data_IF_758015340680
#
_entry.id   IF_758015340680
#
_cell.length_a   1.000
_cell.length_b   1.000
_cell.length_c   1.000
_cell.angle_alpha   90.00
_cell.angle_beta   90.00
_cell.angle_gamma   90.00
#
_symmetry.space_group_name_H-M   'P 1'
#
loop_
_entity.id
_entity.type
_entity.pdbx_description
1 polymer ?
#
# COMPACT_ATOMS: atom_id res chain seq x y z
N UNK A 1 -22.25 -6.66 -8.55
CA UNK A 1 -23.37 -7.56 -7.65
C UNK A 1 -22.54 -7.42 -5.90
N UNK A 2 -23.76 -7.27 -5.20
CA UNK A 2 -23.29 -7.60 -3.75
C UNK A 2 -22.11 -7.72 -2.86
N UNK A 3 -21.62 -9.15 -3.31
CA UNK A 3 -20.92 -9.69 -3.09
C UNK A 3 -18.95 -8.97 -3.44
N UNK A 4 -19.32 -8.34 -4.74
CA UNK A 4 -17.97 -8.15 -5.80
C UNK A 4 -17.09 -8.31 -4.90
N UNK A 5 -17.09 -6.85 -4.01
CA UNK A 5 -15.62 -6.53 -3.45
C UNK A 5 -15.41 -7.85 -2.00
N UNK A 6 -16.19 -8.78 -1.97
CA UNK A 6 -15.36 -9.89 -1.24
C UNK A 6 -15.22 -10.66 -2.14
N UNK A 7 -15.65 -11.33 -3.08
CA UNK A 7 -15.42 -11.98 -4.68
C UNK A 7 -14.34 -11.36 -4.59
N UNK A 8 -13.96 -10.13 -4.96
CA UNK A 8 -12.19 -9.47 -5.48
C UNK A 8 -11.51 -9.83 -4.44
N UNK A 9 -11.59 -9.58 -3.08
CA UNK A 9 -10.40 -9.69 -2.13
C UNK A 9 -10.12 -11.23 -1.89
N UNK A 10 -11.29 -12.03 -2.16
CA UNK A 10 -11.19 -14.09 -1.96
C UNK A 10 -10.13 -14.03 -3.38
N UNK A 11 -10.48 -13.64 -4.48
CA UNK A 11 -9.50 -13.80 -5.41
C UNK A 11 -7.90 -13.36 -5.23
N UNK A 12 -7.95 -12.10 -4.46
CA UNK A 12 -6.34 -11.65 -4.35
C UNK A 12 -5.61 -12.51 -3.70
N UNK A 13 -6.26 -12.89 -2.97
CA UNK A 13 -5.70 -14.24 -1.20
C UNK A 13 -5.54 -15.31 -2.12
N UNK A 14 -5.99 -15.88 -3.51
CA UNK A 14 -6.28 -17.17 -3.56
C UNK A 14 -4.53 -17.58 -4.44
N UNK A 15 -4.08 -16.05 -4.88
CA UNK A 15 -2.66 -15.98 -4.79
C UNK A 15 -1.44 -16.43 -4.46
N UNK A 16 -1.70 -15.98 -3.39
CA UNK A 16 -0.47 -15.70 -2.09
C UNK A 16 -0.67 -17.42 -1.52
N UNK A 17 -1.99 -17.58 -1.36
CA UNK A 17 -2.32 -19.08 -0.21
C UNK A 17 -2.18 -20.19 -1.22
N UNK A 18 -2.30 -20.25 -2.65
CA UNK A 18 -1.79 -21.09 -3.44
C UNK A 18 -0.48 -21.66 -3.75
N UNK A 19 0.08 -20.25 -3.62
CA UNK A 19 1.61 -20.69 -3.67
C UNK A 19 2.26 -20.97 -2.73
N UNK A 20 1.70 -20.72 -1.25
CA UNK A 20 2.32 -21.29 -0.39
C UNK A 20 2.48 -22.90 -0.11
N UNK A 21 1.36 -23.99 -1.47
CA UNK A 21 1.81 -25.12 -1.35
C UNK A 21 3.27 -25.52 -2.24
N UNK A 22 3.86 -24.58 -2.72
CA UNK A 22 4.98 -24.85 -3.60
C UNK A 22 5.84 -24.75 -2.43
N UNK A 23 6.76 -26.11 -2.35
CA UNK A 23 8.15 -26.70 -1.78
C UNK A 23 8.71 -25.35 -1.25
N UNK A 24 8.91 -24.21 -2.27
CA UNK A 24 10.12 -23.32 -2.53
C UNK A 24 9.31 -22.01 -1.68
N UNK A 25 8.11 -22.01 -2.04
CA UNK A 25 7.42 -20.19 -1.37
C UNK A 25 7.29 -21.21 0.47
N UNK A 26 7.30 -22.08 0.50
CA UNK A 26 6.74 -23.04 1.94
C UNK A 26 7.77 -22.53 2.85
N UNK A 27 9.12 -22.95 2.14
CA UNK A 27 10.24 -22.89 3.00
C UNK A 27 10.78 -21.15 3.04
N UNK A 28 10.25 -20.19 2.90
CA UNK A 28 10.45 -18.73 2.50
C UNK A 28 8.83 -18.56 3.79
N UNK A 29 7.85 -18.78 3.42
CA UNK A 29 6.93 -17.91 4.17
C UNK A 29 6.64 -18.24 5.50
N UNK A 30 6.85 -16.72 6.42
CA UNK A 30 6.16 -16.81 7.27
C UNK A 30 5.01 -16.40 7.87
N UNK A 31 4.46 -17.11 7.17
CA UNK A 31 2.49 -16.27 7.24
C UNK A 31 2.47 -15.76 8.66
N UNK A 32 2.51 -16.17 9.46
CA UNK A 32 2.24 -15.36 11.37
C UNK A 32 3.01 -14.26 11.00
N UNK A 33 3.82 -13.92 10.92
CA UNK A 33 4.41 -12.90 10.92
C UNK A 33 3.67 -11.59 9.47
N UNK A 34 3.85 -12.35 8.41
CA UNK A 34 3.22 -11.14 7.46
C UNK A 34 1.66 -10.77 7.78
N UNK A 35 1.09 -11.88 8.35
CA UNK A 35 -0.43 -11.38 9.20
C UNK A 35 -0.42 -10.18 9.80
N UNK A 36 0.22 -10.72 11.16
CA UNK A 36 0.62 -10.00 12.21
C UNK A 36 0.75 -8.16 11.75
N UNK A 37 2.04 -8.33 10.60
CA UNK A 37 2.38 -6.88 10.51
C UNK A 37 1.39 -6.32 9.73
N UNK A 38 0.87 -6.62 8.64
CA UNK A 38 -0.57 -6.62 7.64
C UNK A 38 -1.84 -5.94 8.98
N UNK A 39 -1.87 -6.12 9.83
CA UNK A 39 -2.87 -6.08 10.94
C UNK A 39 -2.26 -5.04 11.73
N UNK A 40 -1.35 -4.61 12.16
CA UNK A 40 -0.85 -3.90 13.06
C UNK A 40 -0.12 -2.41 11.70
N UNK A 41 -0.36 -2.52 10.65
CA UNK A 41 0.27 -1.36 9.89
C UNK A 41 -1.48 -0.85 9.10
N UNK A 42 -2.37 -1.78 8.86
CA UNK A 42 -3.59 -1.88 8.83
C UNK A 42 -4.32 0.03 9.09
N UNK A 43 -3.90 -0.13 10.91
CA UNK A 43 -4.54 0.60 11.69
C UNK A 43 -4.58 2.21 11.12
N UNK A 44 -3.07 2.89 10.94
CA UNK A 44 -3.22 4.00 10.14
C UNK A 44 -3.87 4.50 9.38
N UNK A 45 -3.65 3.43 8.56
CA UNK A 45 -3.92 3.51 6.92
C UNK A 45 -5.90 3.20 7.17
N UNK A 46 -6.57 2.24 8.08
CA UNK A 46 -7.98 2.80 8.23
C UNK A 46 -8.45 3.68 8.89
N UNK A 47 -7.71 4.28 9.79
CA UNK A 47 -8.23 5.12 10.21
C UNK A 47 -8.18 6.55 9.60
N UNK A 48 -7.15 6.76 8.54
CA UNK A 48 -6.91 7.53 7.38
C UNK A 48 -8.71 7.16 6.46
N UNK A 49 -8.12 5.89 6.00
CA UNK A 49 -9.90 5.66 4.93
C UNK A 49 -11.43 6.05 5.85
N UNK A 50 -11.24 6.01 7.10
CA UNK A 50 -12.44 6.11 7.89
C UNK A 50 -12.97 7.37 8.24
N UNK A 51 -11.48 8.57 8.14
CA UNK A 51 -11.76 10.07 8.22
C UNK A 51 -12.74 10.76 7.38
N UNK A 52 -12.01 9.88 6.05
CA UNK A 52 -12.36 10.86 4.69
C UNK A 52 -13.38 10.04 3.96
N UNK A 53 -13.57 8.59 4.17
CA UNK A 53 -15.14 8.05 3.58
C UNK A 53 -16.01 9.36 3.95
N UNK A 54 -16.42 9.18 2.48
CA UNK A 54 -18.05 10.08 2.47
C UNK A 54 -17.32 11.39 1.97
N UNK A 55 -16.22 11.92 1.85
CA UNK A 55 -15.79 13.42 1.71
C UNK A 55 -14.70 12.87 0.25
N UNK A 56 -13.71 12.29 0.58
CA UNK A 56 -12.67 11.88 -0.48
C UNK A 56 -12.88 11.00 -1.39
N UNK A 57 -13.81 10.28 -0.61
CA UNK A 57 -13.84 9.18 -1.87
C UNK A 57 -15.28 8.45 -0.52
N UNK A 58 -16.00 7.30 -1.29
CA UNK A 58 -17.28 6.72 -1.36
C UNK A 58 -17.13 5.09 -1.90
N UNK A 59 -17.92 4.45 -1.06
CA UNK A 59 -17.46 3.09 -0.99
C UNK A 59 -19.46 2.77 -1.71
N UNK A 60 -19.79 2.07 -2.82
CA UNK A 60 -21.06 1.94 -3.25
C UNK A 60 -21.62 0.70 -3.07
N UNK A 61 -22.51 0.97 -2.61
CA UNK A 61 -23.68 -0.03 -1.83
C UNK A 61 -24.07 -1.10 -2.41
N UNK A 62 -23.94 -1.12 -4.08
CA UNK A 62 -24.39 -2.17 -5.10
C UNK A 62 -23.29 -3.23 -5.18
N UNK A 63 -21.89 -3.07 -4.87
CA UNK A 63 -20.64 -3.92 -4.90
C UNK A 63 -20.36 -4.76 -3.48
N UNK A 64 -20.96 -3.73 -2.35
CA UNK A 64 -20.52 -4.28 -0.69
C UNK A 64 -21.56 -4.84 -0.01
N UNK A 65 -20.75 -5.39 1.09
CA UNK A 65 -21.82 -5.84 2.23
C UNK A 65 -22.69 -4.47 2.85
N UNK A 66 -23.60 -5.18 3.16
CA UNK A 66 -24.20 -3.51 4.49
C UNK A 66 -23.42 -3.57 5.84
N UNK A 67 -22.76 -4.77 6.00
CA UNK A 67 -22.00 -4.64 7.40
C UNK A 67 -20.39 -3.81 7.10
N UNK A 68 -20.52 -2.54 8.08
CA UNK A 68 -19.75 -2.06 7.93
C UNK A 68 -18.97 -1.36 9.74
N UNK A 69 -18.00 -1.23 9.55
CA UNK A 69 -17.38 -1.21 10.90
C UNK A 69 -16.31 0.50 10.38
N UNK A 70 -16.20 1.57 11.57
CA UNK A 70 -16.05 2.87 11.07
C UNK A 70 -16.39 3.52 10.39
N UNK A 71 -17.77 3.33 9.08
CA UNK A 71 -18.39 3.92 8.43
C UNK A 71 -17.56 3.04 6.76
N UNK A 72 -16.42 2.13 7.14
CA UNK A 72 -16.12 1.51 5.58
C UNK A 72 -16.81 0.23 5.59
N UNK A 73 -16.87 -0.62 3.98
CA UNK A 73 -17.08 -1.77 4.50
C UNK A 73 -16.29 -2.96 5.30
N UNK A 74 -16.57 -4.24 5.52
CA UNK A 74 -15.90 -4.93 6.07
C UNK A 74 -15.13 -5.66 5.16
N UNK A 75 -14.86 -5.32 3.26
CA UNK A 75 -14.11 -5.88 2.66
C UNK A 75 -13.25 -4.71 2.37
N UNK A 76 -13.26 -3.79 2.65
CA UNK A 76 -12.23 -2.77 2.93
C UNK A 76 -10.95 -3.16 4.10
N UNK A 77 -11.69 -3.70 5.30
CA UNK A 77 -10.54 -3.96 6.13
C UNK A 77 -10.02 -5.22 5.78
N UNK A 78 -10.60 -5.99 5.26
CA UNK A 78 -9.98 -7.53 3.94
C UNK A 78 -8.80 -6.81 3.39
N UNK A 79 -8.93 -5.88 2.30
CA UNK A 79 -8.45 -5.49 1.69
C UNK A 79 -6.63 -5.06 2.20
N UNK A 80 -7.34 -4.71 3.46
CA UNK A 80 -5.84 -4.29 4.23
C UNK A 80 -4.88 -5.13 4.89
N UNK A 81 -5.54 -6.35 4.47
CA UNK A 81 -4.63 -7.30 4.96
C UNK A 81 -4.27 -8.32 3.82
N UNK A 82 -5.43 -8.80 2.94
CA UNK A 82 -4.77 -9.67 1.64
C UNK A 82 -4.08 -9.23 0.68
N UNK A 83 -3.89 -7.82 0.67
CA UNK A 83 -2.82 -7.29 -0.61
C UNK A 83 -1.95 -6.82 0.57
N UNK A 84 -1.83 -6.67 1.39
CA UNK A 84 -0.34 -6.56 2.06
C UNK A 84 0.34 -7.92 2.50
N UNK A 85 -0.55 -8.45 2.84
CA UNK A 85 0.22 -10.15 2.78
C UNK A 85 0.77 -10.75 1.55
N UNK A 86 -0.12 -10.25 0.33
CA UNK A 86 0.11 -11.19 -0.54
C UNK A 86 1.19 -10.47 -1.30
N UNK A 87 1.68 -9.23 -1.12
CA UNK A 87 3.02 -7.96 -1.40
C UNK A 87 4.19 -8.50 -0.75
N UNK A 88 3.80 -8.97 0.59
CA UNK A 88 5.31 -9.42 1.43
C UNK A 88 5.76 -10.54 1.01
N UNK A 89 4.79 -11.61 0.32
CA UNK A 89 4.99 -12.84 0.02
C UNK A 89 5.47 -12.34 -1.59
N UNK A 90 5.86 -11.51 -2.35
CA UNK A 90 5.99 -10.91 -3.41
C UNK A 90 7.84 -10.42 -2.96
N UNK A 91 7.83 -9.81 -2.26
CA UNK A 91 8.80 -9.25 -1.36
C UNK A 91 10.29 -10.01 -1.07
N UNK A 92 9.22 -11.36 -0.32
CA UNK A 92 10.36 -12.57 -0.07
C UNK A 92 11.08 -13.15 -0.99
N UNK A 93 9.94 -13.40 -2.21
CA UNK A 93 10.46 -13.77 -3.40
C UNK A 93 11.41 -13.90 -4.42
N UNK A 94 11.38 -12.34 -4.52
CA UNK A 94 12.21 -11.47 -5.33
C UNK A 94 13.70 -11.29 -4.91
N UNK A 95 14.52 -11.43 -5.87
CA UNK A 95 16.17 -11.61 -5.76
C UNK A 95 16.63 -10.44 -5.27
N UNK A 96 17.70 -10.97 -4.74
CA UNK A 96 18.70 -9.67 -4.70
C UNK A 96 19.38 -9.17 -5.45
N UNK A 97 19.01 -8.03 -6.00
CA UNK A 97 19.71 -7.64 -7.34
C UNK A 97 21.16 -7.19 -6.36
N UNK A 98 22.04 -7.04 -7.62
CA UNK A 98 23.54 -7.12 -7.42
C UNK A 98 23.80 -5.50 -7.22
N UNK A 99 24.75 -5.40 -6.25
CA UNK A 99 25.66 -3.96 -6.41
C UNK A 99 25.58 -3.08 -7.97
N UNK A 100 25.78 -3.36 -8.71
CA UNK A 100 25.43 -2.44 -9.94
C UNK A 100 24.37 -1.78 -9.47
N UNK A 101 23.67 -2.02 -9.39
CA UNK A 101 22.28 -0.56 -8.64
C UNK A 101 22.83 0.22 -7.44
N UNK A 102 23.35 -0.05 -6.71
CA UNK A 102 24.15 0.65 -5.33
C UNK A 102 24.98 1.45 -6.24
N UNK A 103 25.66 1.65 -6.93
CA UNK A 103 26.31 2.80 -7.60
C UNK A 103 25.20 4.16 -7.74
N UNK A 104 24.03 4.13 -7.44
CA UNK A 104 23.47 5.32 -8.01
C UNK A 104 23.24 6.15 -6.83
N UNK A 105 23.98 7.43 -6.80
CA UNK A 105 24.34 8.30 -5.85
C UNK A 105 23.12 8.62 -5.79
N UNK A 106 22.28 8.77 -6.59
CA UNK A 106 20.74 9.21 -6.68
C UNK A 106 20.00 8.98 -5.61
N UNK A 107 20.39 7.30 -5.14
CA UNK A 107 19.42 6.29 -4.03
C UNK A 107 19.50 7.12 -2.73
N UNK A 108 21.28 7.85 -2.62
CA UNK A 108 21.36 8.52 -1.04
C UNK A 108 20.43 9.94 -1.13
N UNK A 109 20.15 10.29 -1.85
CA UNK A 109 19.46 11.49 -1.88
C UNK A 109 17.65 11.19 -1.99
N UNK A 110 17.13 10.07 -1.89
CA UNK A 110 15.92 9.83 -2.01
C UNK A 110 15.09 10.33 -0.28
N UNK A 111 15.93 9.77 0.64
CA UNK A 111 15.56 10.15 2.15
C UNK A 111 15.43 11.42 1.87
N UNK A 112 16.08 12.82 1.60
CA UNK A 112 16.19 13.95 1.44
C UNK A 112 15.15 14.56 0.92
N UNK A 113 14.56 13.55 -0.35
CA UNK A 113 13.44 14.08 -1.16
C UNK A 113 12.29 13.82 -0.35
N UNK A 114 12.28 12.56 0.30
CA UNK A 114 10.63 11.93 1.32
C UNK A 114 10.42 13.01 2.35
N UNK A 115 11.95 13.23 3.31
CA UNK A 115 11.84 14.05 4.26
C UNK A 115 11.34 15.35 3.98
N UNK A 116 11.39 15.92 2.67
CA UNK A 116 11.19 16.96 2.15
C UNK A 116 9.49 17.08 1.90
N UNK A 117 8.93 15.71 1.28
CA UNK A 117 7.40 15.67 0.96
C UNK A 117 6.55 15.94 2.88
N UNK A 118 7.23 15.54 3.66
CA UNK A 118 6.68 16.00 4.79
C UNK A 118 5.85 17.74 4.61
N UNK A 119 6.55 18.46 4.97
CA UNK A 119 6.47 19.89 4.79
C UNK A 119 5.65 20.21 3.30
N UNK A 120 6.20 19.93 2.80
CA UNK A 120 5.43 20.04 0.97
C UNK A 120 3.91 19.59 1.39
N UNK A 121 3.74 18.27 1.90
CA UNK A 121 2.55 17.60 2.02
C UNK A 121 1.61 18.40 2.78
N UNK A 122 2.24 18.80 4.57
CA UNK A 122 1.55 19.97 5.10
C UNK A 122 1.01 20.96 4.31
N UNK A 123 1.80 21.79 3.87
CA UNK A 123 1.47 22.72 3.06
C UNK A 123 0.44 22.88 1.74
N UNK A 124 0.33 21.57 0.81
CA UNK A 124 -0.55 21.21 0.21
C UNK A 124 -1.88 20.60 0.49
N UNK A 125 -1.57 19.87 1.96
CA UNK A 125 -2.90 20.10 2.52
C UNK A 125 -3.86 21.48 2.88
N UNK A 126 -2.87 22.34 3.31
CA UNK A 126 -4.06 23.44 3.40
C UNK A 126 -4.13 24.12 2.66
N UNK A 127 -3.85 23.58 0.82
CA UNK A 127 -4.37 24.32 -0.01
C UNK A 127 -6.16 23.81 -0.16
N UNK A 128 -6.54 22.74 0.34
CA UNK A 128 -7.94 22.44 0.43
C UNK A 128 -7.40 20.96 -0.43
N UNK A 129 -5.90 20.23 -1.15
CA UNK A 129 -5.38 19.14 -1.87
C UNK A 129 -5.34 18.16 -0.52
N UNK A 130 -6.61 18.21 -0.13
CA UNK A 130 -5.88 16.83 0.96
C UNK A 130 -5.78 15.76 1.29
N UNK A 131 -6.11 15.15 0.21
CA UNK A 131 -6.01 13.65 -0.10
C UNK A 131 -4.37 13.85 -1.04
N UNK A 132 -4.38 14.58 -1.81
CA UNK A 132 -2.43 15.03 -2.05
C UNK A 132 -1.39 14.99 -1.12
N UNK A 133 -1.71 16.42 -0.13
CA UNK A 133 -1.31 15.87 1.27
C UNK A 133 -1.10 15.31 2.09
N UNK A 134 -1.99 14.30 2.19
CA UNK A 134 -1.84 13.06 3.16
C UNK A 134 -0.74 12.29 2.33
N UNK A 135 -0.96 11.83 1.21
CA UNK A 135 0.11 10.63 0.41
C UNK A 135 1.44 11.55 0.01
N UNK A 136 1.57 13.04 0.66
CA UNK A 136 2.73 13.11 0.94
C UNK A 136 3.43 13.40 1.99
N UNK A 137 2.52 13.51 3.07
CA UNK A 137 3.04 13.34 4.92
C UNK A 137 3.26 11.85 5.13
N UNK A 138 2.50 11.22 4.18
CA UNK A 138 2.85 9.35 4.31
C UNK A 138 4.25 9.23 3.99
N UNK A 139 4.38 9.54 2.89
CA UNK A 139 6.02 9.68 2.02
C UNK A 139 6.99 9.89 3.30
N UNK A 140 7.34 11.08 3.54
CA UNK A 140 7.50 11.76 4.76
C UNK A 140 7.71 10.59 5.72
N UNK A 141 6.63 10.45 6.61
CA UNK A 141 6.58 9.36 7.77
C UNK A 141 7.34 7.96 7.44
N UNK A 142 7.15 7.74 6.38
CA UNK A 142 7.40 6.26 5.42
C UNK A 142 9.20 6.34 5.28
N UNK A 143 9.14 7.88 5.31
CA UNK A 143 11.10 7.89 5.17
C UNK A 143 11.51 7.58 6.66
N UNK A 144 10.97 8.16 7.70
CA UNK A 144 11.03 9.16 8.88
C UNK A 144 11.38 7.35 9.27
N UNK A 145 10.45 6.58 9.24
CA UNK A 145 10.15 4.94 9.55
C UNK A 145 11.24 4.34 9.03
N UNK A 146 11.91 4.20 8.04
CA UNK A 146 12.38 3.29 7.59
C UNK A 146 14.23 3.76 8.45
N UNK A 147 14.22 5.17 8.49
CA UNK A 147 15.38 6.10 9.05
C UNK A 147 15.43 5.10 10.31
N UNK A 148 14.55 4.95 11.18
CA UNK A 148 13.82 5.30 12.71
C UNK A 148 14.41 3.20 12.67
N UNK A 149 13.54 2.49 12.22
CA UNK A 149 14.03 1.29 12.22
C UNK A 149 15.11 0.63 12.01
N UNK A 150 16.44 1.57 10.86
CA UNK A 150 17.10 1.22 10.39
C UNK A 150 17.19 0.35 9.12
N UNK A 151 16.32 0.01 8.52
CA UNK A 151 15.91 -1.13 7.58
C UNK A 151 16.58 -0.60 6.73
N UNK A 152 17.24 0.35 6.06
CA UNK A 152 17.76 0.88 4.97
C UNK A 152 16.74 0.67 3.24
N UNK A 153 15.71 -0.10 3.49
CA UNK A 153 14.60 -0.73 2.64
C UNK A 153 15.04 0.69 0.84
N UNK A 154 14.76 1.55 1.47
CA UNK A 154 14.88 3.13 0.62
C UNK A 154 16.18 2.62 -0.44
N UNK A 155 17.20 2.35 -0.08
CA UNK A 155 18.64 1.81 -0.41
C UNK A 155 18.82 0.89 -0.90
N UNK A 156 17.94 -0.31 -1.00
CA UNK A 156 18.38 -1.74 -1.75
C UNK A 156 17.67 -1.34 -2.88
N UNK A 157 18.06 -1.79 -3.71
CA UNK A 157 17.75 -1.62 -5.00
C UNK A 157 16.28 -2.76 -5.67
N UNK A 158 16.13 -3.76 -4.72
CA UNK A 158 15.20 -4.33 -4.48
C UNK A 158 13.87 -3.90 -4.49
N UNK A 159 13.83 -2.51 -3.94
CA UNK A 159 13.07 -2.38 -3.39
C UNK A 159 11.85 -1.37 -4.72
N UNK A 160 12.78 -1.04 -5.59
CA UNK A 160 12.23 -0.19 -7.00
C UNK A 160 11.67 -1.49 -7.76
N UNK A 161 12.29 -2.49 -7.56
CA UNK A 161 11.42 -3.72 -8.29
C UNK A 161 10.14 -3.49 -7.17
N UNK A 162 10.18 -4.24 -6.91
CA UNK A 162 9.26 -4.13 -5.47
C UNK A 162 7.79 -3.29 -6.04
N UNK A 163 8.46 -1.68 -5.94
CA UNK A 163 7.48 -0.60 -6.12
C UNK A 163 6.88 -0.96 -7.49
N UNK A 164 8.07 -1.42 -8.48
CA UNK A 164 7.00 -1.67 -9.93
C UNK A 164 6.46 -2.42 -10.13
N UNK A 165 6.01 -3.56 -8.83
CA UNK A 165 5.42 -4.85 -9.57
C UNK A 165 4.35 -3.93 -8.39
N UNK A 166 4.44 -3.84 -7.63
CA UNK A 166 3.22 -3.27 -6.56
C UNK A 166 2.18 -2.37 -7.54
N UNK A 167 3.24 -1.15 -8.25
CA UNK A 167 2.60 -0.43 -9.40
C UNK A 167 1.41 -1.10 -10.25
N UNK A 168 2.42 -2.34 -11.17
CA UNK A 168 1.36 -3.46 -11.63
C UNK A 168 0.25 -3.66 -10.87
N UNK A 169 0.42 -3.76 -10.32
CA UNK A 169 -0.61 -5.14 -9.34
C UNK A 169 -1.75 -3.33 -9.07
N UNK A 170 -1.33 -2.25 -8.42
CA UNK A 170 -2.44 -1.44 -8.49
C UNK A 170 -2.89 -1.04 -9.79
N UNK A 171 -2.53 -0.86 -10.64
CA UNK A 171 -3.10 -0.78 -12.33
C UNK A 171 -4.32 -2.05 -12.63
N UNK A 172 -3.80 -3.31 -12.02
CA UNK A 172 -4.69 -4.45 -12.28
C UNK A 172 -5.91 -4.37 -11.16
N UNK A 173 -5.93 -4.20 -9.88
CA UNK A 173 -6.21 -4.20 -8.96
C UNK A 173 -7.30 -2.80 -8.79
N UNK A 174 -7.08 -1.56 -8.42
CA UNK A 174 -7.32 -0.31 -8.42
C UNK A 174 -8.15 -0.13 -9.60
N UNK A 175 -7.49 -0.09 -10.51
CA UNK A 175 -8.37 -0.18 -12.08
C UNK A 175 -9.31 -1.09 -11.78
N UNK A 176 -9.34 -2.40 -11.34
CA UNK A 176 -10.81 -2.93 -11.61
C UNK A 176 -12.19 -2.83 -10.68
N UNK A 177 -11.37 -2.22 -9.72
CA UNK A 177 -12.21 -1.49 -7.98
C UNK A 177 -12.84 0.02 -8.83
N UNK A 178 -11.92 0.99 -9.50
CA UNK A 178 -12.54 1.93 -10.14
C UNK A 178 -13.05 1.92 -11.00
N UNK A 179 -12.59 1.29 -12.12
CA UNK A 179 -13.33 0.71 -13.17
C UNK A 179 -15.06 0.07 -12.83
N UNK A 180 -15.13 -0.62 -11.89
CA UNK A 180 -16.57 -1.21 -11.49
C UNK A 180 -17.18 -0.48 -10.31
N UNK A 181 -17.10 1.00 -10.67
CA UNK A 181 -17.01 2.17 -9.39
C UNK A 181 -17.59 1.32 -8.07
N UNK A 182 -16.43 0.31 -7.72
CA UNK A 182 -16.50 -0.31 -5.98
C UNK A 182 -16.58 0.88 -4.87
N UNK A 183 -15.43 2.07 -5.75
CA UNK A 183 -14.70 3.53 -4.91
C UNK A 183 -14.74 4.02 -5.94
N UNK A 184 -15.48 5.08 -5.17
CA UNK A 184 -15.24 6.23 -5.98
C UNK A 184 -14.84 7.56 -5.49
N UNK A 185 -14.12 8.29 -6.41
CA UNK A 185 -13.23 9.49 -5.80
C UNK A 185 -14.01 10.52 -6.20
N UNK A 186 -13.92 11.83 -5.41
CA UNK A 186 -14.59 12.93 -5.28
C UNK A 186 -13.10 13.75 -6.19
N UNK A 187 -13.23 14.67 -7.06
CA UNK A 187 -12.33 15.37 -7.51
C UNK A 187 -11.62 16.96 -6.98
N UNK A 188 -12.53 16.60 -5.30
CA UNK A 188 -12.52 18.34 -5.07
C UNK A 188 -10.43 18.24 -4.25
N UNK A 189 -10.52 16.74 -3.48
CA UNK A 189 -9.45 17.03 -2.70
C UNK A 189 -8.20 16.32 -3.60
N UNK A 190 -7.81 15.91 -4.20
CA UNK A 190 -6.67 15.38 -5.31
C UNK A 190 -6.66 16.39 -6.13
N UNK A 191 -5.69 15.90 -7.10
CA UNK A 191 -4.97 17.08 -8.24
C UNK A 191 -5.81 16.80 -9.44
N UNK A 192 -6.61 15.57 -9.63
CA UNK A 192 -7.34 15.33 -10.40
C UNK A 192 -6.73 14.68 -11.59
N UNK A 193 -5.02 13.75 -12.02
CA UNK A 193 -4.59 13.45 -12.83
C UNK A 193 -4.88 12.15 -12.48
N UNK A 194 -5.30 10.86 -13.27
CA UNK A 194 -5.33 9.45 -13.42
C UNK A 194 -5.07 8.81 -14.35
N UNK A 195 -4.42 7.67 -14.20
CA UNK A 195 -3.96 6.97 -14.34
C UNK A 195 -5.25 5.59 -14.91
N UNK A 196 -5.46 5.52 -16.17
CA UNK A 196 -6.87 4.77 -16.53
C UNK A 196 -7.93 5.41 -15.68
N UNK A 197 -8.68 4.59 -14.84
CA UNK A 197 -9.61 5.52 -14.00
C UNK A 197 -8.83 5.60 -12.20
N UNK A 198 -7.56 4.98 -11.81
CA UNK A 198 -6.99 5.66 -10.60
C UNK A 198 -6.47 6.77 -10.74
N UNK A 199 -6.81 7.72 -9.13
CA UNK A 199 -6.23 8.69 -8.81
C UNK A 199 -4.79 8.78 -8.87
N UNK A 200 -3.99 9.59 -9.29
CA UNK A 200 -2.31 9.24 -9.06
C UNK A 200 -1.95 9.38 -8.09
N UNK A 201 -2.64 9.65 -6.59
CA UNK A 201 -2.45 9.70 -5.48
C UNK A 201 -2.64 8.14 -4.73
N UNK A 202 -3.33 7.23 -5.19
CA UNK A 202 -3.58 6.06 -5.01
C UNK A 202 -2.62 5.06 -5.47
N UNK A 203 -1.41 5.14 -6.20
CA UNK A 203 0.03 4.96 -6.09
C UNK A 203 0.73 5.32 -5.23
N UNK A 204 0.42 6.36 -4.80
CA UNK A 204 1.58 6.91 -3.47
C UNK A 204 1.00 6.42 -2.23
N UNK A 205 -0.32 6.17 -2.06
CA UNK A 205 -1.18 5.68 -1.26
C UNK A 205 -0.72 3.65 -1.00
N UNK A 206 -1.01 3.65 -2.09
CA UNK A 206 -0.22 1.98 -1.95
C UNK A 206 1.23 1.71 -1.89
N UNK A 207 1.58 2.72 -2.38
CA UNK A 207 3.29 2.58 -2.31
C UNK A 207 3.94 2.82 -1.17
N UNK A 208 2.99 3.69 -0.47
CA UNK A 208 3.10 3.60 1.42
C UNK A 208 3.08 2.82 2.20
N UNK A 209 1.81 2.34 2.21
CA UNK A 209 1.31 1.18 2.85
C UNK A 209 1.86 0.20 2.76
N UNK A 210 2.71 -0.60 1.15
CA UNK A 210 3.63 -1.33 0.65
C UNK A 210 4.76 -1.60 1.95
N UNK A 211 5.28 -0.02 2.09
CA UNK A 211 6.74 0.10 2.41
C UNK A 211 6.63 0.03 3.52
N UNK A 212 5.82 0.33 4.94
CA UNK A 212 5.68 0.79 5.82
C UNK A 212 5.18 -1.32 6.27
N UNK A 213 4.70 -2.15 5.39
CA UNK A 213 4.49 -3.45 5.97
C UNK A 213 6.04 -3.97 5.84
N UNK A 214 6.45 -3.69 4.70
CA UNK A 214 8.18 -4.57 4.78
C UNK A 214 9.28 -4.19 5.23
N UNK A 215 8.91 -2.48 5.69
CA UNK A 215 9.98 -2.24 6.60
C UNK A 215 9.64 -2.59 8.62
N UNK A 216 8.34 -2.90 8.37
CA UNK A 216 7.43 -3.54 9.96
C UNK A 216 8.26 -5.44 10.27
N UNK A 217 8.07 -5.37 9.03
CA UNK A 217 8.31 -7.10 8.39
C UNK A 217 9.93 -7.72 8.47
N UNK A 218 10.22 -6.69 7.60
CA UNK A 218 12.05 -7.34 7.95
C UNK A 218 12.72 -6.76 9.48
N UNK A 219 11.91 -5.76 10.10
CA UNK A 219 12.73 -5.35 11.50
C UNK A 219 12.18 -6.56 12.60
N UNK A 220 11.14 -7.18 12.26
CA UNK A 220 10.88 -7.86 13.14
C UNK A 220 11.11 -9.70 12.48
N UNK A 221 11.26 -9.41 11.40
CA UNK A 221 12.07 -10.97 10.72
C UNK A 221 13.60 -11.21 11.08
N UNK A 222 14.24 -10.21 11.44
CA UNK A 222 15.84 -9.69 11.55
C UNK A 222 15.62 -9.97 13.18
N UNK A 223 14.63 -9.87 14.32
CA UNK A 223 14.90 -10.10 15.33
C UNK A 223 14.55 -11.47 16.26
N UNK A 224 14.63 -12.67 15.07
CA UNK A 224 14.33 -13.99 15.62
C UNK A 224 15.02 -14.70 14.75
#
# INVERSE_FOLDING_TARGET
>A
MKFEYLLFNLAVVVGPVVSQFSRQIKSVSRWRLKLLVSVVVMIPYVIWDALVAGSHWQFNTVYTLDFRLFGLPIEEWLFFITVPFGCLLVWETLPQLDRWFARLKLLRHIRNVLYAALPIGIWVFSTGKQYTGLVLCCFGLVGLVDMLLRTDLLLRPKTYLYLAIVAGLILVFNGYLTARPVVIYGETYQMGYRIWTIPIEDFGYGFTLMLFNTMLYEKLKDEK
#
